data_IF_017243293233
#
_entry.id   IF_017243293233
#
_cell.length_a   1.000
_cell.length_b   1.000
_cell.length_c   1.000
_cell.angle_alpha   90.00
_cell.angle_beta   90.00
_cell.angle_gamma   90.00
#
_symmetry.space_group_name_H-M   'P 1'
#
loop_
_entity.id
_entity.type
_entity.pdbx_description
1 polymer ?
#
# COMPACT_ATOMS: atom_id res chain seq x y z
N UNK A 1 8.01 -8.88 -12.60
CA UNK A 1 6.80 -9.53 -12.98
C UNK A 1 5.31 -8.34 -12.34
N UNK A 2 5.60 -7.42 -13.27
CA UNK A 2 4.29 -6.37 -12.86
C UNK A 2 3.27 -6.74 -13.37
N UNK A 3 2.50 -6.75 -11.66
CA UNK A 3 0.69 -7.12 -10.81
C UNK A 3 0.13 -5.54 -11.41
N UNK A 4 -0.69 -5.35 -12.49
CA UNK A 4 -1.45 -4.52 -12.89
C UNK A 4 -2.79 -4.55 -12.18
N UNK A 5 -3.21 -4.29 -11.15
CA UNK A 5 -4.61 -3.73 -10.74
C UNK A 5 -5.00 -3.21 -11.51
N UNK A 6 -6.63 -3.38 -12.06
CA UNK A 6 -7.35 -2.77 -13.09
C UNK A 6 -8.59 -2.88 -13.09
N UNK A 7 -9.32 -1.40 -12.46
CA UNK A 7 -10.24 -0.58 -13.05
C UNK A 7 -11.61 -1.03 -12.56
N UNK A 8 -11.66 -2.27 -11.87
CA UNK A 8 -13.44 -3.17 -12.05
C UNK A 8 -13.93 -3.17 -11.18
N UNK A 9 -13.27 -3.00 -9.64
CA UNK A 9 -13.82 -2.61 -8.11
C UNK A 9 -13.46 -1.66 -7.54
N UNK A 10 -14.31 -0.60 -7.11
CA UNK A 10 -14.06 0.69 -6.28
C UNK A 10 -13.93 0.75 -5.01
N UNK A 11 -13.78 -0.67 -4.46
CA UNK A 11 -13.51 -0.32 -3.15
C UNK A 11 -12.34 -0.93 -2.42
N UNK A 12 -11.09 -0.75 -2.97
CA UNK A 12 -9.90 -1.40 -2.19
C UNK A 12 -9.06 0.14 -2.29
N UNK A 13 -8.90 0.69 -3.49
CA UNK A 13 -7.96 1.93 -3.34
C UNK A 13 -8.85 3.10 -4.01
N UNK A 14 -8.89 4.08 -3.67
CA UNK A 14 -9.70 5.24 -2.81
C UNK A 14 -9.89 6.72 -4.48
N UNK A 15 -9.26 5.66 -5.65
CA UNK A 15 -9.26 6.39 -7.01
C UNK A 15 -9.66 5.66 -8.19
N UNK A 16 -9.89 4.37 -8.06
CA UNK A 16 -10.44 3.42 -9.28
C UNK A 16 -9.22 3.25 -10.31
N UNK A 17 -8.30 4.04 -10.06
CA UNK A 17 -7.29 4.19 -10.96
C UNK A 17 -6.03 2.31 -10.78
N UNK A 18 -5.91 2.28 -12.38
CA UNK A 18 -4.85 1.19 -12.37
C UNK A 18 -3.43 1.57 -11.80
N UNK A 19 -3.18 0.41 -10.71
CA UNK A 19 -2.35 0.94 -9.90
C UNK A 19 -0.69 -0.52 -10.39
N UNK A 20 0.40 -0.03 -10.52
CA UNK A 20 1.23 -1.34 -10.85
C UNK A 20 2.23 -1.72 -9.72
N UNK A 21 2.02 -2.55 -9.43
CA UNK A 21 3.32 -3.23 -8.22
C UNK A 21 4.07 -3.82 -9.06
N UNK A 22 4.99 -4.53 -8.16
CA UNK A 22 6.18 -5.10 -8.58
C UNK A 22 6.36 -6.23 -7.28
N UNK A 23 7.13 -7.43 -7.48
CA UNK A 23 7.84 -7.64 -6.45
C UNK A 23 9.64 -7.83 -7.03
N UNK A 24 10.57 -7.40 -5.79
CA UNK A 24 11.78 -8.23 -6.07
C UNK A 24 12.19 -9.57 -6.17
N UNK A 25 13.40 -9.60 -6.52
CA UNK A 25 13.37 -11.06 -6.66
C UNK A 25 13.41 -11.91 -5.32
N UNK A 26 12.79 -13.16 -5.77
CA UNK A 26 12.74 -13.74 -4.99
C UNK A 26 11.05 -13.64 -4.34
N UNK A 27 10.10 -12.82 -4.58
CA UNK A 27 9.06 -12.23 -3.84
C UNK A 27 9.14 -12.13 -2.36
N UNK A 28 10.22 -11.46 -1.70
CA UNK A 28 10.41 -11.30 -0.50
C UNK A 28 10.03 -9.71 0.18
N UNK A 29 9.88 -8.64 -0.95
CA UNK A 29 9.22 -7.41 -0.35
C UNK A 29 8.08 -6.76 -1.83
N UNK A 30 7.45 -6.45 -1.76
CA UNK A 30 6.16 -5.51 -2.71
C UNK A 30 6.61 -4.37 -2.80
N UNK A 31 6.91 -3.84 -3.56
CA UNK A 31 6.58 -2.38 -4.21
C UNK A 31 5.45 -1.64 -5.08
N UNK A 32 4.70 -0.45 -4.56
CA UNK A 32 4.42 0.34 -5.31
C UNK A 32 5.11 1.10 -6.47
N UNK A 33 4.15 1.31 -7.51
CA UNK A 33 4.60 2.26 -8.58
C UNK A 33 3.69 3.67 -8.87
N UNK A 34 4.45 4.81 -8.74
CA UNK A 34 3.98 6.04 -8.67
C UNK A 34 4.42 6.60 -9.54
N UNK A 35 3.39 7.46 -10.33
CA UNK A 35 4.16 8.28 -11.41
C UNK A 35 3.64 9.67 -11.33
N UNK A 36 4.72 10.45 -11.31
CA UNK A 36 4.60 12.08 -11.26
C UNK A 36 4.59 12.55 -12.97
N UNK A 37 3.15 13.28 -13.48
CA UNK A 37 2.96 13.40 -14.60
C UNK A 37 2.27 14.74 -14.34
N UNK A 38 3.32 15.92 -15.00
CA UNK A 38 3.12 17.10 -15.23
C UNK A 38 2.95 17.81 -16.68
N UNK A 39 2.16 18.27 -16.79
CA UNK A 39 1.91 18.50 -18.55
C UNK A 39 3.14 19.70 -18.94
N UNK A 40 3.46 19.36 -20.41
CA UNK A 40 4.88 19.97 -21.02
C UNK A 40 6.03 19.77 -20.39
N UNK A 41 6.26 18.54 -20.29
CA UNK A 41 7.64 18.18 -19.42
C UNK A 41 8.07 17.12 -20.63
N UNK A 42 9.71 17.12 -20.68
CA UNK A 42 10.63 15.94 -21.18
C UNK A 42 11.75 15.61 -20.44
N UNK A 43 12.84 15.08 -21.12
CA UNK A 43 13.42 14.78 -20.35
C UNK A 43 14.63 14.01 -21.35
N UNK A 44 15.82 14.85 -21.10
CA UNK A 44 17.09 14.86 -21.95
C UNK A 44 18.03 14.19 -21.33
N UNK A 45 18.22 13.01 -21.66
CA UNK A 45 19.04 11.50 -21.66
C UNK A 45 20.10 11.26 -22.28
N UNK A 46 21.45 11.56 -21.53
CA UNK A 46 22.45 11.71 -22.78
C UNK A 46 22.37 12.79 -23.86
N UNK A 47 22.11 12.01 -25.25
CA UNK A 47 22.45 13.01 -26.19
C UNK A 47 20.93 12.62 -27.08
N UNK A 48 19.88 12.15 -26.37
CA UNK A 48 18.44 12.12 -26.65
C UNK A 48 17.51 13.03 -25.67
N UNK A 49 16.50 13.22 -26.28
CA UNK A 49 14.95 13.76 -25.58
C UNK A 49 13.91 12.87 -25.67
N UNK A 50 13.79 12.42 -24.45
CA UNK A 50 12.91 11.63 -24.53
C UNK A 50 11.48 12.57 -24.07
N UNK A 51 10.42 12.43 -25.00
CA UNK A 51 9.26 13.17 -24.96
C UNK A 51 8.31 13.16 -23.92
N UNK A 52 8.00 11.54 -23.14
CA UNK A 52 7.42 11.42 -22.38
C UNK A 52 8.21 11.69 -20.61
N UNK A 53 7.80 12.99 -20.65
CA UNK A 53 8.42 13.83 -19.00
C UNK A 53 7.94 12.96 -17.86
N UNK A 54 7.40 12.09 -17.96
CA UNK A 54 6.61 11.44 -16.21
C UNK A 54 7.70 10.99 -15.83
N UNK A 55 7.79 11.00 -14.58
CA UNK A 55 8.83 10.52 -13.73
C UNK A 55 8.30 9.18 -12.42
N UNK A 56 8.67 7.84 -12.78
CA UNK A 56 8.41 6.92 -12.11
C UNK A 56 8.75 6.70 -10.70
N UNK A 57 7.93 6.49 -9.62
CA UNK A 57 8.77 6.44 -8.30
C UNK A 57 8.29 5.24 -7.91
N UNK A 58 9.05 4.16 -7.52
CA UNK A 58 9.33 2.80 -6.69
C UNK A 58 9.20 2.73 -5.43
N UNK A 59 8.34 2.57 -4.70
CA UNK A 59 8.21 2.79 -3.22
C UNK A 59 7.80 1.54 -2.55
N UNK A 60 8.61 0.59 -1.64
CA UNK A 60 8.06 0.20 -0.34
C UNK A 60 6.76 -0.03 -0.19
N UNK A 61 6.06 -1.22 -0.35
CA UNK A 61 4.26 -1.27 0.46
C UNK A 61 4.20 -2.43 0.96
N UNK A 62 3.57 -2.21 1.96
CA UNK A 62 2.91 -3.16 3.11
C UNK A 62 1.79 -4.22 2.67
N UNK A 63 2.19 -5.55 2.54
CA UNK A 63 1.44 -5.83 1.81
C UNK A 63 0.37 -6.43 2.59
N UNK A 64 0.15 -5.69 4.05
CA UNK A 64 -0.93 -6.24 4.59
C UNK A 64 -2.23 -5.56 4.29
N UNK A 65 -1.92 -4.63 3.36
CA UNK A 65 -3.21 -3.17 2.52
C UNK A 65 -3.73 -4.25 1.79
N UNK A 66 -2.55 -5.02 0.97
CA UNK A 66 -3.32 -5.71 0.03
C UNK A 66 -4.01 -6.91 0.23
N UNK A 67 -3.19 -7.52 1.25
CA UNK A 67 -3.89 -9.03 1.83
C UNK A 67 -5.81 -8.85 2.44
N UNK A 68 -5.48 -7.19 3.31
CA UNK A 68 -6.50 -6.77 3.54
C UNK A 68 -8.12 -7.00 2.77
N UNK A 69 -7.90 -6.68 1.42
CA UNK A 69 -8.72 -6.57 0.86
C UNK A 69 -9.43 -8.04 0.53
N UNK A 70 -8.48 -9.54 0.35
CA UNK A 70 -8.57 -10.68 0.37
C UNK A 70 -9.52 -11.16 1.60
N UNK A 71 -8.64 -10.73 3.13
CA UNK A 71 -9.85 -11.39 4.20
C UNK A 71 -11.20 -10.62 4.45
N UNK A 72 -11.16 -9.41 4.38
CA UNK A 72 -12.48 -8.64 4.00
C UNK A 72 -13.46 -8.94 3.07
N UNK A 73 -12.77 -9.43 1.34
CA UNK A 73 -13.76 -10.40 0.57
C UNK A 73 -14.25 -11.68 1.20
N UNK A 74 -13.06 -12.17 1.71
CA UNK A 74 -13.56 -13.58 2.22
C UNK A 74 -14.41 -13.89 3.57
N UNK A 75 -14.29 -13.14 4.96
CA UNK A 75 -15.15 -12.68 5.63
C UNK A 75 -16.70 -12.64 5.54
N UNK A 76 -16.93 -11.48 4.18
CA UNK A 76 -18.44 -11.55 4.03
C UNK A 76 -18.58 -12.80 3.13
N UNK A 77 -17.90 -13.53 2.10
CA UNK A 77 -18.45 -14.33 1.00
C UNK A 77 -18.63 -15.57 1.80
N UNK A 78 -17.67 -15.88 2.85
CA UNK A 78 -17.91 -17.31 3.75
C UNK A 78 -18.12 -17.20 5.34
N UNK A 79 -18.82 -16.28 5.46
CA UNK A 79 -19.90 -15.69 6.79
C UNK A 79 -18.63 -15.85 7.89
N UNK A 80 -17.62 -15.39 7.99
CA UNK A 80 -16.56 -15.37 8.71
C UNK A 80 -16.07 -16.73 8.88
N UNK A 81 -15.67 -17.84 8.24
CA UNK A 81 -15.31 -19.26 8.75
C UNK A 81 -13.69 -18.82 8.18
N UNK A 82 -13.04 -19.22 9.30
CA UNK A 82 -11.19 -19.63 9.44
C UNK A 82 -10.96 -20.54 8.49
N UNK A 83 -10.00 -20.11 7.25
CA UNK A 83 -9.18 -20.59 6.47
C UNK A 83 -8.09 -20.40 6.08
N UNK A 84 -6.99 -21.24 5.15
CA UNK A 84 -5.70 -21.25 4.90
C UNK A 84 -5.79 -20.23 4.11
N UNK A 85 -4.58 -19.24 4.26
CA UNK A 85 -4.34 -18.21 3.76
C UNK A 85 -4.01 -18.36 1.89
N UNK A 86 -3.70 -19.26 1.58
CA UNK A 86 -3.55 -20.05 0.48
C UNK A 86 -4.99 -19.86 -0.35
N UNK A 87 -6.26 -20.39 0.37
CA UNK A 87 -7.70 -20.11 -0.20
C UNK A 87 -8.24 -18.70 0.08
N UNK A 88 -7.86 -18.00 0.71
CA UNK A 88 -8.28 -16.63 0.89
C UNK A 88 -7.98 -15.66 -0.21
N UNK A 89 -6.55 -15.71 -0.56
CA UNK A 89 -5.37 -15.10 -1.73
C UNK A 89 -5.91 -15.51 -3.10
N UNK A 90 -7.01 -15.40 -2.96
CA UNK A 90 -7.25 -16.16 -4.65
C UNK A 90 -7.88 -14.92 -5.55
N UNK A 91 -7.93 -14.69 -6.84
CA UNK A 91 -8.25 -13.75 -7.95
C UNK A 91 -7.88 -14.43 -8.96
N UNK A 92 -8.67 -14.58 -10.12
CA UNK A 92 -8.57 -15.03 -11.10
C UNK A 92 -8.45 -13.98 -12.36
N UNK A 93 -8.92 -12.68 -11.88
CA UNK A 93 -7.97 -11.45 -12.28
C UNK A 93 -6.71 -10.96 -12.27
N UNK A 94 -5.85 -11.67 -11.12
CA UNK A 94 -5.13 -11.69 -11.17
C UNK A 94 -3.96 -12.53 -10.10
N UNK A 95 -3.56 -13.00 -11.38
CA UNK A 95 -3.22 -14.66 -11.25
C UNK A 95 -2.20 -14.89 -9.91
N UNK A 96 -1.36 -13.78 -9.89
CA UNK A 96 0.05 -13.75 -8.93
C UNK A 96 -0.48 -12.84 -7.68
N UNK A 97 -1.61 -12.86 -7.20
CA UNK A 97 -1.78 -12.55 -6.23
C UNK A 97 -1.17 -13.40 -4.92
N UNK A 98 -1.08 -15.01 -5.31
CA UNK A 98 -0.24 -15.73 -4.30
C UNK A 98 0.91 -15.50 -4.23
N UNK A 99 1.98 -14.60 -4.58
CA UNK A 99 2.89 -14.09 -4.54
C UNK A 99 2.83 -13.51 -3.37
N UNK A 100 1.72 -12.55 -2.96
CA UNK A 100 1.69 -11.59 -1.61
C UNK A 100 2.16 -12.88 -0.31
N UNK A 101 1.52 -14.20 -0.23
CA UNK A 101 2.18 -14.91 0.63
C UNK A 101 3.47 -15.03 0.69
N UNK A 102 3.93 -15.28 -0.24
CA UNK A 102 6.00 -15.23 -0.07
C UNK A 102 6.80 -14.30 0.56
N UNK A 103 5.87 -12.84 0.55
CA UNK A 103 6.24 -11.51 1.34
C UNK A 103 7.16 -12.11 2.97
N UNK A 104 8.19 -11.60 3.65
CA UNK A 104 8.06 -12.14 4.78
C UNK A 104 7.54 -11.05 5.98
N UNK A 105 6.80 -10.18 5.45
CA UNK A 105 6.05 -9.05 6.23
C UNK A 105 5.00 -9.84 6.31
N UNK A 106 4.46 -10.06 5.37
CA UNK A 106 2.88 -11.24 5.56
C UNK A 106 2.78 -12.33 6.40
N UNK A 107 4.15 -13.01 6.61
CA UNK A 107 4.24 -14.20 7.47
C UNK A 107 4.28 -14.07 9.00
N UNK A 108 5.21 -12.77 8.93
CA UNK A 108 5.32 -11.78 10.54
C UNK A 108 4.17 -11.34 11.15
N UNK A 109 3.29 -10.89 10.31
CA UNK A 109 2.18 -9.03 10.62
C UNK A 109 1.26 -9.58 10.24
N UNK A 110 0.66 -10.86 9.42
CA UNK A 110 -0.99 -10.97 9.46
C UNK A 110 -1.58 -10.96 10.39
N UNK A 111 -1.44 -11.40 11.61
CA UNK A 111 -1.61 -11.51 12.91
C UNK A 111 -2.71 -10.32 13.69
N UNK A 112 -1.64 -9.23 13.20
CA UNK A 112 -2.27 -7.83 13.20
C UNK A 112 -3.50 -7.62 12.60
N UNK A 113 -3.91 -8.43 11.30
CA UNK A 113 -5.09 -7.88 11.18
C UNK A 113 -6.67 -8.99 11.13
N UNK A 114 -6.01 -10.30 11.46
CA UNK A 114 -6.77 -11.88 11.67
C UNK A 114 -6.89 -12.33 12.97
N UNK A 115 -7.71 -12.96 13.73
CA UNK A 115 -8.00 -14.04 14.26
C UNK A 115 -7.33 -15.10 13.51
N UNK A 116 -6.24 -16.16 14.25
CA UNK A 116 -5.78 -17.20 14.30
C UNK A 116 -6.51 -18.78 14.81
N UNK A 117 -6.29 -19.50 14.54
CA UNK A 117 -6.38 -20.86 14.74
C UNK A 117 -5.58 -21.91 13.97
N UNK A 118 -4.79 -23.17 15.12
CA UNK A 118 -3.93 -24.02 14.57
C UNK A 118 -4.50 -25.20 14.58
N UNK A 119 -4.50 -26.20 13.65
CA UNK A 119 -4.93 -27.35 14.03
C UNK A 119 -3.86 -28.23 13.26
N UNK A 120 -3.36 -28.75 13.92
CA UNK A 120 -1.98 -29.78 13.36
C UNK A 120 -1.01 -28.83 13.57
N UNK A 121 -0.32 -29.25 11.77
CA UNK A 121 0.58 -28.11 11.92
C UNK A 121 -0.04 -26.90 9.90
N UNK A 122 -0.99 -26.78 10.71
CA UNK A 122 -1.84 -26.28 9.71
C UNK A 122 -2.32 -24.71 10.45
N UNK A 123 -2.24 -23.29 9.75
CA UNK A 123 -2.89 -22.14 10.34
C UNK A 123 -3.96 -21.32 9.60
N UNK A 124 -5.10 -21.38 10.07
CA UNK A 124 -6.34 -20.71 9.75
C UNK A 124 -6.43 -19.51 10.11
N UNK A 125 -7.12 -18.79 9.34
CA UNK A 125 -6.75 -16.82 9.68
C UNK A 125 -8.78 -16.69 9.42
N UNK A 126 -8.63 -15.59 10.20
CA UNK A 126 -10.42 -15.18 9.73
C UNK A 126 -10.10 -13.25 9.98
N UNK A 127 -10.96 -12.74 9.33
CA UNK A 127 -10.91 -10.99 9.52
C UNK A 127 -10.75 -10.78 10.69
N UNK A 128 -10.07 -10.13 11.59
CA UNK A 128 -10.66 -9.05 12.77
C UNK A 128 -10.41 -7.40 12.03
N UNK A 129 -12.04 -6.85 12.18
CA UNK A 129 -11.90 -5.68 12.07
C UNK A 129 -11.11 -4.78 13.69
N UNK A 130 -11.50 -5.62 14.73
CA UNK A 130 -10.90 -4.83 15.95
C UNK A 130 -9.66 -5.12 15.72
N UNK A 131 -8.58 -6.14 15.58
CA UNK A 131 -7.10 -6.16 14.96
C UNK A 131 -6.95 -5.07 14.35
N UNK A 132 -7.83 -5.33 13.02
CA UNK A 132 -7.30 -4.03 11.61
C UNK A 132 -7.48 -2.67 12.54
N UNK A 133 -8.45 -2.06 13.07
CA UNK A 133 -8.69 -0.71 13.41
C UNK A 133 -7.14 -0.28 14.89
N UNK A 134 -6.90 -1.45 15.32
CA UNK A 134 -5.74 -1.44 16.08
C UNK A 134 -4.33 -1.04 15.78
N UNK A 135 -4.25 -1.98 14.11
CA UNK A 135 -2.79 -1.91 13.31
C UNK A 135 -3.26 -0.66 12.48
N UNK A 136 -4.28 -0.46 12.29
CA UNK A 136 -4.33 0.96 10.95
C UNK A 136 -4.15 2.03 12.27
N UNK A 137 -4.79 2.42 13.38
CA UNK A 137 -4.31 3.33 14.48
C UNK A 137 -2.90 3.58 14.54
N UNK A 138 -2.28 2.70 14.45
CA UNK A 138 -0.20 2.44 14.98
C UNK A 138 -0.08 3.00 13.02
N UNK A 139 -0.53 2.60 12.20
CA UNK A 139 0.19 3.00 10.70
C UNK A 139 -0.24 4.64 10.65
N UNK A 140 -0.87 5.00 11.08
CA UNK A 140 -1.70 6.87 11.16
C UNK A 140 -0.38 7.15 11.84
N UNK A 141 -0.53 7.14 13.49
CA UNK A 141 0.81 7.42 14.06
C UNK A 141 2.02 7.48 13.49
N UNK A 142 2.41 6.16 13.16
CA UNK A 142 3.69 6.28 11.49
C UNK A 142 3.51 7.25 10.67
N UNK A 143 2.64 7.59 9.57
CA UNK A 143 2.53 8.66 8.75
C UNK A 143 2.99 9.77 9.75
N UNK A 144 2.14 10.05 10.77
CA UNK A 144 2.47 11.47 11.72
C UNK A 144 3.56 11.92 12.05
N UNK A 145 4.07 10.76 12.80
CA UNK A 145 5.59 11.03 12.78
C UNK A 145 7.00 11.23 11.78
N UNK A 146 6.59 10.27 10.87
CA UNK A 146 7.46 10.62 9.40
C UNK A 146 6.92 12.12 8.93
N UNK A 147 5.32 12.73 8.78
CA UNK A 147 5.20 13.94 8.16
C UNK A 147 6.11 14.69 9.11
N UNK A 148 6.16 14.97 10.19
CA UNK A 148 6.56 15.70 11.63
C UNK A 148 8.29 15.76 11.21
N UNK A 149 8.75 14.63 10.56
CA UNK A 149 10.56 14.45 10.74
C UNK A 149 10.76 14.79 9.57
N UNK A 150 9.61 14.76 8.46
CA UNK A 150 10.12 15.40 7.15
C UNK A 150 9.61 16.95 6.78
N UNK A 151 9.33 17.60 7.58
CA UNK A 151 9.04 19.32 7.62
C UNK A 151 7.80 19.26 6.54
N UNK A 152 6.63 18.01 6.07
CA UNK A 152 5.85 18.30 5.44
C UNK A 152 4.76 19.32 6.34
N UNK A 153 4.31 20.46 5.47
CA UNK A 153 3.33 21.39 5.79
C UNK A 153 1.68 20.41 5.64
N UNK A 154 0.95 20.41 7.11
CA UNK A 154 -0.46 19.82 7.08
C UNK A 154 -1.04 20.74 7.19
N UNK A 155 -0.98 22.29 7.26
CA UNK A 155 -1.79 23.44 7.60
C UNK A 155 -2.83 23.57 6.23
N UNK A 156 -3.89 24.12 6.55
CA UNK A 156 -4.88 24.33 5.78
C UNK A 156 -4.26 25.21 4.51
N UNK A 157 -3.53 26.26 4.76
CA UNK A 157 -2.49 27.00 3.89
C UNK A 157 -1.91 26.10 3.06
N UNK A 158 -2.10 25.85 1.66
CA UNK A 158 -1.59 25.59 0.78
C UNK A 158 -0.33 26.55 0.24
N UNK A 159 1.44 26.39 0.83
CA UNK A 159 2.27 27.89 -0.17
C UNK A 159 2.67 26.69 -1.53
N UNK A 160 2.95 27.16 -2.55
CA UNK A 160 3.47 26.18 -3.89
C UNK A 160 4.46 25.91 -3.40
N UNK A 161 5.00 24.33 -4.49
CA UNK A 161 5.88 23.96 -4.18
C UNK A 161 7.25 24.45 -4.52
N UNK A 162 7.41 25.70 -5.16
CA UNK A 162 7.95 26.75 -5.36
C UNK A 162 8.15 27.66 -4.29
N UNK A 163 7.58 28.16 -3.45
CA UNK A 163 7.47 28.67 -2.24
C UNK A 163 8.77 28.29 -1.09
N UNK A 164 9.87 29.72 -1.24
CA UNK A 164 10.73 29.33 -0.45
C UNK A 164 10.62 30.33 0.54
N UNK A 165 10.38 30.54 2.08
CA UNK A 165 10.03 30.77 2.83
C UNK A 165 11.56 31.54 3.79
N UNK A 166 11.75 32.83 3.98
CA UNK A 166 12.79 33.08 4.54
C UNK A 166 12.13 33.52 5.52
N UNK A 167 11.43 32.84 6.10
CA UNK A 167 11.09 33.54 8.23
C UNK A 167 10.94 32.23 8.72
N UNK A 168 11.38 31.53 9.88
CA UNK A 168 11.49 30.55 10.57
C UNK A 168 9.69 30.38 11.21
N UNK A 169 8.96 29.71 11.26
CA UNK A 169 8.03 28.96 11.59
C UNK A 169 8.09 28.84 12.99
N UNK A 170 7.21 29.97 13.98
CA UNK A 170 6.89 30.46 15.50
C UNK A 170 5.98 29.83 15.47
N UNK A 171 5.55 28.38 16.17
CA UNK A 171 4.76 27.55 17.01
C UNK A 171 3.66 28.86 17.61
N UNK A 172 2.58 29.06 17.17
CA UNK A 172 1.90 29.65 18.06
C UNK A 172 1.06 29.01 19.14
N UNK A 173 1.59 28.65 20.33
CA UNK A 173 1.06 28.16 21.47
C UNK A 173 -0.06 28.08 21.62
N UNK A 174 -1.33 27.81 22.02
CA UNK A 174 -2.46 27.33 22.48
C UNK A 174 -2.63 27.55 23.98
#
# INVERSE_FOLDING_TARGET
IFVKAYKHKPDFFSTGEATLYFFNSGAQQLFEVKVFDEEYHSWFIGQTVQQDGRLLFVTPMDPLFLILYYLIKADKEQQGKFQPLDQVVIDSDYPYCPLLLKCADVKQYIHHVTEEKEIGSQKFHKYSQEKTLKWLKKKVNQTVKALKSNDICVGERVLAATFISSKPITDTKE
#
